data_IF_107845388868
#
_entry.id   IF_107845388868
#
_cell.length_a   1.000
_cell.length_b   1.000
_cell.length_c   1.000
_cell.angle_alpha   90.00
_cell.angle_beta   90.00
_cell.angle_gamma   90.00
#
_symmetry.space_group_name_H-M   'P 1'
#
loop_
_entity.id
_entity.type
_entity.pdbx_description
1 polymer ?
#
# COMPACT_ATOMS: atom_id res chain seq x y z
N UNK A 1 27.22 15.69 -0.72
CA UNK A 1 27.06 14.25 -1.00
C UNK A 1 25.79 13.80 -0.02
N UNK A 2 24.86 13.01 -0.85
CA UNK A 2 23.10 12.71 -0.22
C UNK A 2 23.66 11.37 0.79
N UNK A 3 22.86 11.35 1.99
CA UNK A 3 23.19 10.53 3.00
C UNK A 3 22.13 8.92 2.38
N UNK A 4 22.15 8.24 1.19
CA UNK A 4 22.11 7.60 0.60
C UNK A 4 22.49 6.23 0.61
N UNK A 5 24.10 6.51 0.43
CA UNK A 5 25.13 5.79 -0.02
C UNK A 5 25.08 4.90 0.89
N UNK A 6 25.03 4.96 2.02
CA UNK A 6 25.53 4.19 3.16
C UNK A 6 24.62 3.20 3.74
N UNK A 7 23.91 2.89 3.07
CA UNK A 7 23.05 1.42 3.21
C UNK A 7 22.72 0.25 1.66
N UNK A 8 23.30 0.42 0.81
CA UNK A 8 23.62 -0.51 0.03
C UNK A 8 22.28 -0.34 -0.88
N UNK A 9 21.21 0.35 -0.45
CA UNK A 9 20.62 -0.23 -1.73
C UNK A 9 20.48 0.68 -3.02
N UNK A 10 20.28 -0.13 -4.22
CA UNK A 10 20.46 -0.09 -5.57
C UNK A 10 19.48 1.12 -6.06
N UNK A 11 19.73 2.77 -6.86
CA UNK A 11 18.97 3.52 -7.28
C UNK A 11 17.84 2.62 -8.33
N UNK A 12 16.62 2.86 -7.87
CA UNK A 12 15.70 2.76 -8.70
C UNK A 12 15.95 3.40 -10.16
N UNK A 13 15.57 2.66 -11.43
CA UNK A 13 15.96 3.32 -12.46
C UNK A 13 14.60 4.46 -12.80
N UNK A 14 13.36 4.60 -12.67
CA UNK A 14 12.02 5.25 -12.98
C UNK A 14 12.16 6.56 -12.20
N UNK A 15 12.77 7.62 -13.18
CA UNK A 15 12.55 9.04 -13.37
C UNK A 15 11.16 9.39 -13.76
N UNK A 16 10.16 9.20 -12.96
CA UNK A 16 9.07 10.06 -12.65
C UNK A 16 7.76 9.87 -11.25
N UNK A 17 8.30 11.05 -10.52
CA UNK A 17 6.93 11.03 -9.46
C UNK A 17 6.17 9.85 -8.70
N UNK A 18 7.00 9.11 -7.87
CA UNK A 18 6.37 7.93 -7.45
C UNK A 18 7.36 7.16 -6.69
N UNK A 19 7.52 6.76 -5.70
CA UNK A 19 8.77 5.62 -5.04
C UNK A 19 7.83 4.27 -5.25
N UNK A 20 7.64 4.42 -6.66
CA UNK A 20 7.02 3.03 -6.59
C UNK A 20 7.99 1.71 -6.41
N UNK A 21 8.51 1.53 -5.42
CA UNK A 21 8.77 -0.03 -4.63
C UNK A 21 7.29 -1.39 -5.24
N UNK A 22 7.73 -1.60 -7.08
CA UNK A 22 7.27 -2.57 -7.37
C UNK A 22 8.07 -3.73 -6.90
N UNK A 23 8.40 -3.93 -5.43
CA UNK A 23 8.97 -5.10 -4.67
C UNK A 23 8.26 -6.18 -5.17
N UNK A 24 8.84 -7.00 -5.77
CA UNK A 24 7.99 -8.91 -6.10
C UNK A 24 8.04 -8.99 -4.62
N UNK A 25 6.66 -10.00 -4.63
CA UNK A 25 6.47 -10.30 -3.65
C UNK A 25 7.05 -11.23 -2.47
N UNK A 26 8.15 -11.60 -2.75
CA UNK A 26 9.53 -11.92 -2.40
C UNK A 26 10.05 -10.58 -1.25
N UNK A 27 10.55 -9.43 -1.73
CA UNK A 27 10.92 -8.34 -1.12
C UNK A 27 9.92 -7.94 -0.13
N UNK A 28 8.79 -8.02 -0.14
CA UNK A 28 7.69 -7.48 0.90
C UNK A 28 7.63 -8.61 2.11
N UNK A 29 7.42 -9.91 1.41
CA UNK A 29 7.63 -11.00 2.80
C UNK A 29 9.24 -10.82 3.38
N UNK A 30 10.03 -10.82 2.44
CA UNK A 30 11.57 -10.80 3.57
C UNK A 30 11.31 -9.67 4.26
N UNK A 31 11.23 -8.19 3.44
CA UNK A 31 10.98 -6.81 4.70
C UNK A 31 9.96 -7.06 6.10
N UNK A 32 8.84 -7.63 5.74
CA UNK A 32 8.06 -7.89 6.45
C UNK A 32 8.15 -8.95 7.44
N UNK A 33 8.79 -9.91 6.99
CA UNK A 33 9.60 -11.19 8.08
C UNK A 33 10.83 -10.20 8.48
N UNK A 34 11.85 -9.60 8.45
CA UNK A 34 13.04 -9.06 9.17
C UNK A 34 12.75 -8.21 9.88
N UNK A 35 11.25 -7.04 9.77
CA UNK A 35 11.05 -6.30 10.55
C UNK A 35 9.96 -6.67 11.59
N UNK A 36 9.56 -8.14 11.91
CA UNK A 36 8.71 -8.49 12.27
C UNK A 36 7.18 -8.12 12.31
N UNK A 37 7.11 -7.69 11.11
CA UNK A 37 5.76 -6.88 10.66
C UNK A 37 4.24 -7.84 10.01
N UNK A 38 3.34 -8.45 10.66
CA UNK A 38 2.08 -8.76 10.08
C UNK A 38 1.76 -8.68 8.45
N UNK A 39 1.96 -7.12 8.01
CA UNK A 39 1.27 -6.83 6.90
C UNK A 39 1.93 -5.20 6.35
N UNK A 40 1.91 -4.71 5.45
CA UNK A 40 1.85 -3.42 4.92
C UNK A 40 0.70 -2.74 4.72
N UNK A 41 0.15 -1.41 5.31
CA UNK A 41 -1.03 -0.73 4.76
C UNK A 41 -0.37 0.21 3.99
N UNK A 42 -0.77 0.65 2.77
CA UNK A 42 -0.93 1.98 2.26
C UNK A 42 -1.71 2.40 1.17
N UNK A 43 -2.38 3.97 0.88
CA UNK A 43 -2.90 4.38 0.13
C UNK A 43 -3.03 5.06 -0.81
N UNK A 44 -1.60 4.82 -1.67
CA UNK A 44 -1.21 5.96 -2.96
C UNK A 44 -1.94 5.38 -4.25
N UNK A 45 -2.55 4.08 -4.58
CA UNK A 45 -3.17 3.76 -5.57
C UNK A 45 -5.00 3.96 -5.41
N UNK A 46 -5.38 4.63 -6.59
CA UNK A 46 -7.03 4.08 -6.56
C UNK A 46 -7.29 2.67 -6.73
N UNK A 47 -8.60 2.35 -5.97
CA UNK A 47 -8.33 0.51 -5.76
C UNK A 47 -10.28 0.91 -5.91
N UNK A 48 -11.19 -0.62 -7.32
CA UNK A 48 -12.31 0.23 -7.46
C UNK A 48 -13.23 -0.81 -6.27
N UNK A 49 -12.10 -1.50 -5.30
CA UNK A 49 -13.24 -1.34 -4.35
C UNK A 49 -13.24 -0.68 -3.25
N UNK A 50 -12.46 0.76 -2.93
CA UNK A 50 -11.65 0.96 -1.94
C UNK A 50 -10.80 0.70 -0.83
N UNK A 51 -10.52 -0.71 -1.16
CA UNK A 51 -9.62 -1.76 -0.27
C UNK A 51 -9.00 -2.80 -1.44
N UNK A 52 -7.92 -3.40 -1.07
CA UNK A 52 -7.57 -4.37 -2.08
C UNK A 52 -6.12 -5.08 -1.32
N UNK A 53 -6.29 -6.56 -1.21
CA UNK A 53 -5.21 -7.18 -0.60
C UNK A 53 -4.26 -7.69 -1.87
N UNK A 54 -2.88 -7.42 -1.48
CA UNK A 54 -1.84 -7.84 -2.92
C UNK A 54 -0.59 -8.55 -2.04
N UNK A 55 0.45 -9.05 -2.92
CA UNK A 55 1.27 -9.79 -2.55
C UNK A 55 1.19 -11.17 -1.61
N UNK A 56 0.13 -11.72 -1.96
CA UNK A 56 -0.64 -12.72 -0.71
C UNK A 56 -0.87 -12.50 0.68
N UNK A 57 -1.34 -11.62 1.04
CA UNK A 57 -1.82 -10.73 2.06
C UNK A 57 -0.83 -10.05 2.76
N UNK A 58 0.39 -9.69 2.43
CA UNK A 58 1.51 -9.21 3.00
C UNK A 58 1.03 -7.14 2.74
N UNK A 59 0.53 -6.82 1.82
CA UNK A 59 0.20 -5.38 1.61
C UNK A 59 -1.10 -5.25 1.19
N UNK A 60 -1.91 -4.47 2.29
CA UNK A 60 -3.40 -3.84 1.92
C UNK A 60 -3.45 -2.86 1.06
N UNK A 61 -3.62 -2.42 0.27
CA UNK A 61 -3.98 -0.94 -0.11
C UNK A 61 -4.99 -0.03 0.08
N UNK A 62 -5.58 0.97 0.68
CA UNK A 62 -7.19 1.63 1.31
C UNK A 62 -7.35 2.51 0.87
N UNK A 63 -8.21 2.97 -0.03
CA UNK A 63 -8.71 4.10 -0.77
C UNK A 63 -9.60 4.78 -0.53
N UNK A 64 -9.25 5.91 -0.10
CA UNK A 64 -10.78 6.79 0.80
C UNK A 64 -11.54 7.87 0.02
N UNK A 65 -11.61 7.92 -1.30
CA UNK A 65 -11.95 8.71 -2.08
C UNK A 65 -12.71 8.14 -2.99
N UNK A 66 -14.35 8.20 -3.09
CA UNK A 66 -14.81 7.46 -3.67
C UNK A 66 -15.69 8.18 -4.69
N UNK A 67 -15.95 7.88 -6.21
CA UNK A 67 -15.94 8.48 -7.52
C UNK A 67 -14.87 9.19 -8.00
N UNK A 68 -13.64 8.97 -7.55
CA UNK A 68 -12.18 9.37 -7.48
C UNK A 68 -11.86 9.88 -9.56
N UNK A 69 -12.13 11.47 -9.60
CA UNK A 69 -11.40 11.44 -10.44
C UNK A 69 -12.74 11.00 -11.97
N UNK A 70 -14.64 11.27 -11.77
CA UNK A 70 -15.63 10.64 -12.00
C UNK A 70 -15.61 9.50 -12.82
N UNK A 71 -14.33 8.68 -11.64
CA UNK A 71 -14.50 6.90 -11.93
C UNK A 71 -15.74 6.44 -10.50
N UNK A 72 -15.89 5.05 -11.51
CA UNK A 72 -16.91 4.70 -9.96
C UNK A 72 -16.48 3.17 -8.83
N UNK A 73 -15.59 3.91 -8.35
CA UNK A 73 -14.68 3.53 -7.49
C UNK A 73 -15.34 3.64 -5.80
N UNK A 74 -15.58 2.64 -4.99
CA UNK A 74 -15.67 2.68 -3.70
C UNK A 74 -14.56 3.33 -2.66
N UNK A 75 -14.74 3.87 -1.72
CA UNK A 75 -14.01 4.53 -1.08
C UNK A 75 -13.88 3.27 0.01
N UNK A 76 -12.77 3.14 1.39
CA UNK A 76 -13.03 2.29 2.32
C UNK A 76 -12.09 3.08 3.46
N UNK A 77 -12.52 2.63 5.12
CA UNK A 77 -11.26 3.08 5.81
C UNK A 77 -11.22 1.64 6.52
N UNK A 78 -10.29 1.32 7.14
CA UNK A 78 -9.65 0.74 8.07
C UNK A 78 -9.48 0.77 9.48
N UNK A 79 -10.25 0.19 10.17
CA UNK A 79 -10.48 0.20 12.36
C UNK A 79 -9.89 -1.28 12.35
N UNK A 80 -8.56 -0.55 13.26
CA UNK A 80 -8.41 -1.72 14.43
C UNK A 80 -8.74 -1.79 15.41
N UNK A 81 -9.26 -3.21 15.34
CA UNK A 81 -9.36 -3.64 17.18
C UNK A 81 -8.81 -4.41 17.70
N UNK A 82 -8.15 -4.44 18.53
CA UNK A 82 -7.27 -5.65 19.52
C UNK A 82 -5.93 -6.00 18.08
N UNK A 83 -5.10 -5.42 17.53
CA UNK A 83 -4.47 -5.16 16.00
C UNK A 83 -4.92 -6.44 15.13
N UNK A 84 -6.64 -6.42 15.28
CA UNK A 84 -7.50 -7.26 14.03
C UNK A 84 -8.03 -6.00 13.02
N UNK A 85 -7.65 -5.76 11.76
CA UNK A 85 -8.13 -4.90 10.97
C UNK A 85 -9.65 -5.51 10.52
N UNK A 86 -10.01 -4.31 10.43
CA UNK A 86 -11.73 -3.96 10.13
C UNK A 86 -11.61 -3.25 8.75
N UNK A 87 -11.95 -3.57 7.96
CA UNK A 87 -12.55 -2.98 6.50
C UNK A 87 -13.73 -2.43 6.26
N UNK A 88 -14.65 -1.23 5.90
CA UNK A 88 -15.26 -0.71 5.63
C UNK A 88 -15.37 0.35 4.40
N UNK A 89 -16.23 -0.21 3.45
CA UNK A 89 -16.30 0.20 1.98
C UNK A 89 -17.81 1.02 2.24
N UNK A 90 -17.59 2.36 1.08
CA UNK A 90 -18.59 3.09 1.37
C UNK A 90 -18.91 4.23 0.12
N UNK A 91 -19.67 4.60 -0.45
CA UNK A 91 -19.49 5.46 -1.62
C UNK A 91 -20.28 6.76 -1.14
N UNK A 92 -19.46 7.79 -1.65
CA UNK A 92 -20.16 9.31 -0.87
C UNK A 92 -21.34 9.54 -1.96
N UNK A 93 -22.15 10.49 -1.74
CA UNK A 93 -23.70 10.53 -1.83
C UNK A 93 -23.18 11.77 -2.78
#
# INVERSE_FOLDING_TARGET
MSKWNRLGIPKSPNSAISAFFTSGSSAITESTHNNGLNFIARAHEAVQQGCEWRHNGHVVTIFSASNYCNSHNEAAFMIFHNLVPFFHNFVSS
#
